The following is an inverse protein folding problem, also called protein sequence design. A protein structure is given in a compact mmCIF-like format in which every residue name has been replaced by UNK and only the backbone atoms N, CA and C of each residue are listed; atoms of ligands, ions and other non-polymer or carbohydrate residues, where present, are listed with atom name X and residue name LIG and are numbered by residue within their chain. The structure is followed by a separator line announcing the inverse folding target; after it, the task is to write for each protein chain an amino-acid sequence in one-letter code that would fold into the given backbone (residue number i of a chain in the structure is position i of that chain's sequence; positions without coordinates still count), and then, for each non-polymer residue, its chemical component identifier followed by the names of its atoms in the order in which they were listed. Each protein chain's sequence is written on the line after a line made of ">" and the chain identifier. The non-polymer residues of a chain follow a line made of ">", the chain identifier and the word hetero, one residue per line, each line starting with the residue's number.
data_IF_127870778982
#
_entry.id   IF_127870778982
#
_cell.length_a   1.000
_cell.length_b   1.000
_cell.length_c   1.000
_cell.angle_alpha   90.00
_cell.angle_beta   90.00
_cell.angle_gamma   90.00
#
_symmetry.space_group_name_H-M   'P 1'
#
loop_
_entity.id
_entity.type
_entity.pdbx_description
1 polymer ?
#
# COMPACT_ATOMS: atom_id res chain seq x y z
N UNK A 1 9.26 -27.98 16.65
CA UNK A 1 9.71 -26.64 17.06
C UNK A 1 9.27 -25.26 16.17
N UNK A 2 8.29 -24.98 16.05
CA UNK A 2 7.95 -24.27 15.36
C UNK A 2 8.53 -22.87 15.85
N UNK A 3 9.42 -21.83 15.22
CA UNK A 3 9.91 -20.95 15.67
C UNK A 3 8.74 -19.88 15.14
N UNK A 4 7.68 -19.40 16.45
CA UNK A 4 7.15 -17.84 15.75
C UNK A 4 7.91 -16.80 15.64
N UNK A 5 7.90 -16.25 14.62
CA UNK A 5 9.00 -15.08 14.51
C UNK A 5 7.50 -14.08 14.26
N UNK A 6 7.43 -12.98 15.27
CA UNK A 6 6.32 -12.38 15.60
C UNK A 6 6.56 -11.73 14.00
N UNK A 7 5.37 -11.17 13.27
CA UNK A 7 5.97 -10.57 11.94
C UNK A 7 5.77 -9.06 12.67
N UNK A 8 6.45 -8.46 12.61
CA UNK A 8 6.55 -7.19 13.26
C UNK A 8 6.07 -6.30 11.71
N UNK A 9 5.22 -5.60 11.59
CA UNK A 9 4.87 -4.93 10.40
C UNK A 9 5.31 -3.62 10.30
N UNK A 10 6.02 -3.51 9.42
CA UNK A 10 7.17 -2.36 9.03
C UNK A 10 6.38 -0.86 9.13
N UNK A 11 6.86 0.02 10.09
CA UNK A 11 6.18 1.16 10.12
C UNK A 11 6.58 2.50 8.76
N UNK A 12 5.95 3.37 8.14
CA UNK A 12 5.79 3.88 7.19
C UNK A 12 6.11 5.65 7.86
N UNK A 13 6.35 6.70 7.60
CA UNK A 13 6.00 8.03 7.71
C UNK A 13 5.08 8.78 6.20
N UNK A 14 3.71 8.23 6.27
CA UNK A 14 2.83 8.52 5.38
C UNK A 14 2.02 10.00 5.46
N UNK A 15 2.15 10.87 4.20
CA UNK A 15 1.76 12.29 4.21
C UNK A 15 0.14 11.69 3.57
N UNK A 16 -1.06 11.90 4.45
CA UNK A 16 -2.48 12.44 3.80
C UNK A 16 -2.49 13.26 2.17
N UNK A 17 -2.47 13.08 1.32
CA UNK A 17 -2.93 13.92 0.02
C UNK A 17 -3.91 14.12 -0.53
N UNK A 18 -4.91 12.62 0.36
CA UNK A 18 -6.25 12.82 -0.70
C UNK A 18 -7.19 11.73 0.25
N UNK A 19 -8.32 12.53 0.56
CA UNK A 19 -9.67 11.39 1.09
C UNK A 19 -10.54 11.29 -0.13
N UNK A 20 -11.04 10.11 -0.37
CA UNK A 20 -11.97 9.74 -1.80
C UNK A 20 -13.38 10.17 -1.25
N UNK A 21 -13.75 11.01 -1.72
CA UNK A 21 -15.45 11.96 -1.30
C UNK A 21 -16.61 10.58 -1.12
N UNK A 22 -16.34 9.58 -1.78
CA UNK A 22 -17.14 8.80 -2.01
C UNK A 22 -16.97 7.35 -1.15
N UNK A 23 -15.95 6.91 -0.79
CA UNK A 23 -16.01 6.02 -0.42
C UNK A 23 -14.41 6.29 0.71
N UNK A 24 -15.18 6.38 1.82
CA UNK A 24 -14.35 6.46 2.99
C UNK A 24 -12.98 5.80 3.43
N UNK A 25 -13.07 4.89 3.35
CA UNK A 25 -11.82 3.67 3.52
C UNK A 25 -10.71 4.87 2.02
N UNK A 26 -11.00 4.81 1.04
CA UNK A 26 -10.32 4.96 -0.01
C UNK A 26 -8.89 6.23 0.48
N UNK A 27 -7.66 6.52 -0.09
CA UNK A 27 -6.78 7.18 0.21
C UNK A 27 -5.62 7.30 -0.75
N UNK A 28 -5.40 8.66 -0.70
CA UNK A 28 -3.84 9.06 -1.68
C UNK A 28 -3.36 9.21 -0.55
N UNK A 29 -1.82 8.25 -0.13
CA UNK A 29 -0.96 8.51 0.09
C UNK A 29 0.71 8.97 -0.44
N UNK A 30 1.33 9.79 0.33
CA UNK A 30 2.56 9.99 -0.29
C UNK A 30 3.90 9.33 0.98
N UNK A 31 4.57 8.68 0.61
CA UNK A 31 5.61 7.85 1.32
C UNK A 31 6.82 7.40 0.68
N UNK A 32 8.27 7.87 1.59
CA UNK A 32 8.91 7.68 0.99
C UNK A 32 9.64 7.97 -0.50
N UNK A 33 8.93 9.05 -1.26
CA UNK A 33 8.94 9.23 -2.45
C UNK A 33 7.94 8.70 -3.78
N UNK A 34 7.13 7.91 -3.12
CA UNK A 34 5.74 6.95 -3.66
C UNK A 34 4.69 7.51 -2.98
N UNK A 35 3.49 7.90 -4.29
CA UNK A 35 2.45 7.90 -4.41
C UNK A 35 1.68 7.07 -4.32
N UNK A 36 0.76 6.54 -3.62
CA UNK A 36 0.04 4.97 -3.21
C UNK A 36 -1.55 5.61 -3.02
N UNK A 37 -2.44 5.25 -4.04
CA UNK A 37 -3.66 4.98 -3.88
C UNK A 37 -3.81 3.68 -2.75
N UNK A 38 -4.40 3.64 -2.10
CA UNK A 38 -4.61 2.74 -0.86
C UNK A 38 -6.45 2.62 -0.48
N UNK A 39 -6.71 1.46 0.20
CA UNK A 39 -7.72 1.48 1.04
C UNK A 39 -7.30 1.59 3.18
N UNK A 40 -7.86 2.15 4.01
CA UNK A 40 -7.75 2.03 5.25
C UNK A 40 -8.26 0.67 5.65
N UNK A 41 -7.54 -0.35 6.38
CA UNK A 41 -7.88 -1.28 6.78
C UNK A 41 -8.57 -0.94 8.42
N UNK A 42 -7.96 -0.22 8.90
CA UNK A 42 -7.70 0.06 10.80
C UNK A 42 -7.42 1.43 11.00
N UNK A 43 -7.87 2.41 11.44
CA UNK A 43 -7.34 3.82 12.19
C UNK A 43 -8.49 3.87 13.40
N UNK A 44 -7.83 4.20 14.50
CA UNK A 44 -8.69 4.29 15.90
C UNK A 44 -8.97 5.60 15.66
N UNK A 45 -8.26 6.70 15.19
CA UNK A 45 -8.52 8.48 14.97
C UNK A 45 -8.99 8.94 13.67
N UNK A 46 -9.11 10.06 13.87
CA UNK A 46 -9.57 11.02 12.67
C UNK A 46 -8.55 11.04 12.05
N UNK A 47 -8.36 10.82 10.65
CA UNK A 47 -7.20 11.56 9.87
C UNK A 47 -7.66 13.04 9.14
N UNK A 48 -6.73 13.71 9.22
CA UNK A 48 -6.40 14.95 7.81
C UNK A 48 -5.73 14.85 6.94
N UNK A 49 -6.24 15.56 5.76
CA UNK A 49 -5.08 15.85 4.80
C UNK A 49 -4.27 16.77 4.74
N UNK A 50 -2.64 16.55 4.20
CA UNK A 50 -1.94 17.47 4.70
C UNK A 50 -1.15 17.27 5.95
N UNK A 51 -1.83 16.12 6.60
CA UNK A 51 -1.00 15.74 7.75
C UNK A 51 0.12 14.49 7.83
N UNK A 52 0.58 14.22 8.53
CA UNK A 52 1.59 13.04 8.58
C UNK A 52 1.15 12.05 9.62
N UNK A 53 1.15 10.63 9.19
CA UNK A 53 0.86 9.57 9.90
C UNK A 53 2.18 8.33 9.98
N UNK A 54 2.20 7.44 11.02
CA UNK A 54 2.53 6.65 11.37
C UNK A 54 1.41 5.38 10.36
N UNK A 55 2.02 4.37 9.49
CA UNK A 55 1.23 3.89 9.07
C UNK A 55 1.94 2.00 8.46
N UNK A 56 1.45 1.23 8.40
CA UNK A 56 1.70 -0.24 8.53
C UNK A 56 1.12 -0.87 7.20
N UNK A 57 1.65 -1.38 5.67
CA UNK A 57 1.24 -1.72 4.72
C UNK A 57 0.25 -3.35 4.98
N UNK A 58 -0.31 -3.51 4.62
CA UNK A 58 -0.80 -4.38 3.95
C UNK A 58 -1.07 -5.24 2.37
N UNK A 59 -0.17 -6.67 1.99
CA UNK A 59 -0.87 -6.46 0.82
C UNK A 59 -1.69 -7.65 0.71
N UNK A 60 -2.76 -7.69 0.20
CA UNK A 60 -3.75 -8.41 0.14
C UNK A 60 -3.84 -9.87 -1.83
N UNK A 61 -2.80 -10.84 -1.99
CA UNK A 61 -2.88 -11.28 -3.39
C UNK A 61 -4.56 -11.95 -3.43
N UNK A 62 -4.73 -11.47 -4.54
CA UNK A 62 -6.04 -12.78 -4.60
C UNK A 62 -5.96 -13.77 -5.19
N UNK A 63 -6.64 -14.77 -5.22
CA UNK A 63 -6.04 -16.70 -5.10
C UNK A 63 -5.56 -16.60 -6.80
N UNK A 64 -6.18 -15.85 -7.63
CA UNK A 64 -5.84 -15.84 -9.37
C UNK A 64 -5.16 -14.88 -9.37
N UNK A 65 -3.72 -15.05 -9.33
CA UNK A 65 -2.60 -13.69 -9.69
C UNK A 65 -1.92 -14.37 -11.21
N UNK A 66 -1.59 -13.79 -12.21
CA UNK A 66 -1.06 -14.06 -13.37
C UNK A 66 0.46 -13.83 -12.55
N UNK A 67 1.75 -14.19 -12.93
CA UNK A 67 3.13 -14.56 -12.41
C UNK A 67 3.98 -14.76 -13.64
N UNK A 68 4.84 -13.88 -13.53
CA UNK A 68 5.86 -14.01 -14.50
C UNK A 68 7.38 -14.06 -14.11
N UNK A 69 8.36 -14.72 -15.00
CA UNK A 69 9.57 -14.31 -14.08
C UNK A 69 9.99 -13.25 -15.50
N UNK A 70 10.27 -11.71 -14.56
CA UNK A 70 10.41 -10.59 -14.75
C UNK A 70 12.09 -11.08 -15.25
N UNK A 71 12.28 -10.04 -16.33
CA UNK A 71 13.68 -10.38 -17.38
C UNK A 71 14.61 -9.18 -16.80
N UNK A 72 13.90 -8.28 -15.95
CA UNK A 72 14.44 -7.13 -16.19
C UNK A 72 14.80 -7.05 -13.94
N UNK A 73 15.69 -6.05 -13.69
CA UNK A 73 15.85 -6.15 -12.20
C UNK A 73 15.14 -4.95 -11.80
N UNK A 74 13.76 -4.09 -12.30
CA UNK A 74 13.20 -3.45 -11.83
C UNK A 74 12.06 -4.11 -10.60
N UNK A 75 12.63 -3.26 -9.46
CA UNK A 75 11.54 -3.19 -8.48
C UNK A 75 11.00 -1.77 -8.30
N UNK A 76 9.97 -2.38 -8.22
CA UNK A 76 8.76 -1.11 -7.91
C UNK A 76 7.03 -2.27 -8.18
N UNK A 77 5.94 -0.89 -8.03
CA UNK A 77 4.77 -0.96 -8.36
C UNK A 77 4.38 -0.20 -9.52
N UNK A 78 4.00 -0.36 -10.32
CA UNK A 78 3.39 0.57 -11.54
C UNK A 78 2.03 0.09 -11.29
N UNK A 79 0.87 1.40 -11.17
CA UNK A 79 -0.13 1.19 -11.16
C UNK A 79 -1.21 1.72 -12.62
N UNK A 80 -1.71 0.92 -13.09
CA UNK A 80 -2.38 0.52 -14.35
C UNK A 80 -3.54 1.36 -14.21
N UNK A 81 -3.34 2.21 -15.08
CA UNK A 81 -5.13 3.70 -15.00
C UNK A 81 -5.44 3.76 -13.96
N UNK A 82 -6.64 4.68 -13.86
CA UNK A 82 -7.97 4.92 -12.79
C UNK A 82 -8.47 3.56 -12.07
N UNK A 83 -7.97 2.37 -12.69
CA UNK A 83 -8.30 1.31 -11.75
C UNK A 83 -7.16 0.82 -10.47
N UNK A 84 -8.03 0.36 -9.59
CA UNK A 84 -7.18 -0.07 -8.38
C UNK A 84 -5.94 -1.29 -8.79
N UNK A 85 -6.17 -1.38 -10.06
CA UNK A 85 -4.96 -2.31 -11.03
C UNK A 85 -3.42 -2.19 -10.63
N UNK A 86 -2.36 -3.05 -10.43
CA UNK A 86 -1.28 -2.85 -10.19
C UNK A 86 0.20 -4.17 -10.66
N UNK A 87 0.83 -3.63 -11.30
CA UNK A 87 1.61 -4.53 -11.35
C UNK A 87 2.87 -4.62 -10.50
N UNK A 88 3.27 -5.79 -10.16
CA UNK A 88 3.81 -5.31 -9.13
C UNK A 88 5.86 -6.25 -9.53
N UNK A 89 6.38 -5.56 -9.25
CA UNK A 89 7.71 -6.42 -9.93
C UNK A 89 8.84 -6.55 -8.40
N UNK A 90 9.42 -7.64 -8.57
CA UNK A 90 10.30 -7.65 -7.34
C UNK A 90 10.95 -9.46 -7.38
N UNK A 91 11.84 -9.51 -5.98
CA UNK A 91 12.48 -10.76 -6.33
C UNK A 91 12.27 -11.50 -4.73
#
# INVERSE_FOLDING_TARGET
>A
MNKFVPFMPKKYSALIMEIDEVVEEAFVLFVNGVIIQCFINFCPFKIEIGKTYEVEFELVLPDSIDMEVSQDEYIGVEMEDDNFSCVLAGY
#
